data_IF_314601148712
#
_entry.id   IF_314601148712
#
_cell.length_a   1.000
_cell.length_b   1.000
_cell.length_c   1.000
_cell.angle_alpha   90.00
_cell.angle_beta   90.00
_cell.angle_gamma   90.00
#
_symmetry.space_group_name_H-M   'P 1'
#
loop_
_entity.id
_entity.type
_entity.pdbx_description
1 polymer ?
#
# COMPACT_ATOMS: atom_id res chain seq x y z
N UNK A 1 16.44 -8.11 -18.31
CA UNK A 1 17.50 -7.47 -16.42
C UNK A 1 16.00 -6.65 -16.26
N UNK A 2 15.86 -5.46 -17.19
CA UNK A 2 14.44 -4.71 -16.50
C UNK A 2 13.24 -5.20 -15.50
N UNK A 3 12.82 -5.67 -16.21
CA UNK A 3 11.60 -7.01 -16.04
C UNK A 3 12.03 -7.53 -14.72
N UNK A 4 13.24 -7.91 -14.06
CA UNK A 4 13.84 -8.65 -12.84
C UNK A 4 13.68 -7.63 -11.87
N UNK A 5 14.31 -6.62 -12.44
CA UNK A 5 14.59 -5.19 -11.22
C UNK A 5 13.01 -5.00 -10.66
N UNK A 6 12.11 -4.39 -11.36
CA UNK A 6 10.75 -4.13 -11.23
C UNK A 6 10.25 -5.19 -10.41
N UNK A 7 10.29 -6.60 -10.68
CA UNK A 7 9.98 -7.61 -9.62
C UNK A 7 10.45 -7.37 -8.14
N UNK A 8 11.73 -7.46 -8.08
CA UNK A 8 12.43 -7.23 -6.76
C UNK A 8 11.91 -6.14 -5.98
N UNK A 9 12.08 -5.01 -7.05
CA UNK A 9 11.44 -3.61 -6.19
C UNK A 9 10.09 -3.79 -5.57
N UNK A 10 9.05 -4.46 -6.63
CA UNK A 10 7.49 -5.02 -6.14
C UNK A 10 7.88 -5.63 -5.21
N UNK A 11 8.68 -6.36 -4.31
CA UNK A 11 8.60 -7.91 -3.18
C UNK A 11 9.37 -6.77 -2.49
N UNK A 12 10.48 -5.86 -2.46
CA UNK A 12 11.17 -4.67 -1.44
C UNK A 12 9.59 -3.77 -0.77
N UNK A 13 9.10 -3.41 -1.90
CA UNK A 13 7.89 -2.13 -1.32
C UNK A 13 6.82 -3.17 -0.73
N UNK A 14 6.47 -4.49 -1.24
CA UNK A 14 5.51 -5.22 -0.26
C UNK A 14 5.94 -5.79 0.91
N UNK A 15 7.46 -5.99 1.04
CA UNK A 15 7.95 -6.02 2.33
C UNK A 15 7.69 -4.76 3.31
N UNK A 16 7.89 -3.91 2.66
CA UNK A 16 8.19 -2.05 3.36
C UNK A 16 6.35 -1.79 3.85
N UNK A 17 6.14 -2.02 2.85
CA UNK A 17 4.44 -1.67 3.12
C UNK A 17 3.70 -2.50 4.09
N UNK A 18 4.02 -4.05 4.05
CA UNK A 18 3.42 -4.77 5.49
C UNK A 18 4.44 -5.04 6.76
N UNK A 19 5.76 -4.16 6.36
CA UNK A 19 6.41 -4.24 7.72
C UNK A 19 5.72 -2.94 8.70
N UNK A 20 5.17 -2.26 8.22
CA UNK A 20 4.94 -0.87 8.82
C UNK A 20 3.01 -1.43 9.19
N UNK A 21 2.81 -1.91 7.86
CA UNK A 21 1.32 -1.67 8.45
C UNK A 21 0.40 -3.06 9.29
N UNK A 22 1.66 -3.69 9.30
CA UNK A 22 1.29 -5.13 10.25
C UNK A 22 1.16 -4.87 11.59
N UNK A 23 2.25 -3.83 12.43
CA UNK A 23 2.01 -3.32 13.61
C UNK A 23 1.03 -2.26 14.28
N UNK A 24 0.42 -1.36 13.16
CA UNK A 24 -0.68 -0.81 13.63
C UNK A 24 -1.40 -1.48 13.28
N UNK A 25 -1.83 -2.63 12.64
CA UNK A 25 -3.09 -3.41 11.80
C UNK A 25 -3.36 -4.10 13.35
N UNK A 26 -1.81 -4.95 14.24
CA UNK A 26 -2.09 -5.69 15.22
C UNK A 26 -2.52 -4.30 16.75
N UNK A 27 -1.82 -3.27 16.55
CA UNK A 27 -2.14 -2.10 17.75
C UNK A 27 -3.74 -2.11 17.65
N UNK A 28 -4.28 -2.33 16.51
CA UNK A 28 -5.92 -2.19 16.17
C UNK A 28 -6.54 -2.66 16.75
N UNK A 29 -6.24 -4.22 16.75
CA UNK A 29 -6.71 -5.11 17.50
C UNK A 29 -7.20 -5.39 19.08
N UNK A 30 -5.57 -4.73 19.42
CA UNK A 30 -5.28 -4.48 20.76
C UNK A 30 -5.48 -3.20 21.73
N UNK A 31 -5.76 -2.30 21.21
CA UNK A 31 -5.72 -0.47 21.78
C UNK A 31 -6.63 -0.42 22.49
N UNK A 32 -7.95 -1.36 22.80
CA UNK A 32 -8.52 -1.05 23.66
C UNK A 32 -8.30 -1.63 25.06
N UNK A 33 -9.43 -0.73 26.07
CA UNK A 33 -9.24 -0.94 27.57
C UNK A 33 -8.71 -2.60 27.99
N UNK A 34 -7.95 -2.86 29.00
CA UNK A 34 -7.61 -4.45 29.61
C UNK A 34 -9.15 -4.23 30.55
N UNK A 35 -9.76 -5.69 29.45
CA UNK A 35 -10.93 -6.34 30.08
C UNK A 35 -11.84 -6.13 29.05
N UNK A 36 -11.82 -5.17 27.95
CA UNK A 36 -12.85 -5.47 26.79
C UNK A 36 -12.41 -6.39 25.95
N UNK A 37 -14.02 -7.34 25.53
CA UNK A 37 -13.97 -8.32 24.60
C UNK A 37 -13.58 -7.67 23.04
N UNK A 38 -12.58 -8.35 22.55
CA UNK A 38 -12.45 -7.89 20.90
C UNK A 38 -13.68 -8.61 20.11
N UNK A 39 -13.87 -7.30 19.66
CA UNK A 39 -14.97 -7.40 18.44
C UNK A 39 -15.04 -7.52 17.46
N UNK A 40 -15.69 -8.27 16.99
CA UNK A 40 -15.89 -7.95 14.67
C UNK A 40 -15.05 -6.78 14.56
N UNK A 41 -15.75 -5.87 15.06
CA UNK A 41 -15.01 -4.67 14.47
C UNK A 41 -13.75 -4.21 14.46
N UNK A 42 -13.23 -4.49 15.51
CA UNK A 42 -11.31 -4.23 15.55
C UNK A 42 -11.00 -5.49 14.79
N UNK A 43 -11.52 -6.27 14.36
CA UNK A 43 -10.73 -7.49 13.35
C UNK A 43 -11.17 -6.99 11.64
N UNK A 44 -11.57 -6.13 11.72
CA UNK A 44 -12.36 -5.09 10.81
C UNK A 44 -11.47 -4.37 10.09
N UNK A 45 -11.46 -3.31 11.15
CA UNK A 45 -10.29 -2.38 11.18
C UNK A 45 -8.81 -2.87 10.69
N UNK A 46 -8.74 -3.69 11.82
CA UNK A 46 -7.05 -4.38 11.23
C UNK A 46 -7.01 -5.06 9.97
N UNK A 47 -7.99 -5.93 9.35
CA UNK A 47 -8.08 -6.21 7.84
C UNK A 47 -8.08 -5.10 7.27
N UNK A 48 -9.02 -4.21 7.16
CA UNK A 48 -9.18 -2.73 6.63
C UNK A 48 -8.01 -2.43 6.42
N UNK A 49 -7.07 -2.13 7.54
CA UNK A 49 -5.58 -1.32 7.39
C UNK A 49 -4.88 -2.30 6.25
N UNK A 50 -4.51 -3.59 6.51
CA UNK A 50 -3.90 -4.25 5.39
C UNK A 50 -3.77 -4.44 4.17
N UNK A 51 -5.65 -4.19 3.78
CA UNK A 51 -5.67 -5.01 2.62
C UNK A 51 -5.51 -3.30 2.20
N UNK A 52 -5.86 -1.93 2.28
CA UNK A 52 -5.63 -1.02 2.11
C UNK A 52 -4.30 -0.46 1.77
N UNK A 53 -3.49 -0.75 2.75
CA UNK A 53 -2.21 0.18 2.54
C UNK A 53 -1.40 -0.90 1.63
N UNK A 54 -2.22 -2.29 1.17
CA UNK A 54 -1.59 -2.79 -0.25
C UNK A 54 -1.98 -2.90 -1.48
N UNK A 55 -2.79 -1.41 -1.78
CA UNK A 55 -3.66 -1.09 -2.80
C UNK A 55 -2.01 -0.98 -3.94
N UNK A 56 -1.04 -0.01 -3.48
CA UNK A 56 -0.24 0.38 -4.38
C UNK A 56 0.66 -0.79 -4.63
N UNK A 57 0.74 -2.36 -3.36
CA UNK A 57 1.76 -3.31 -4.43
C UNK A 57 1.02 -4.17 -5.53
N UNK A 58 -0.56 -4.06 -4.85
CA UNK A 58 -1.40 -4.62 -6.37
C UNK A 58 -1.18 -3.87 -7.59
N UNK A 59 -0.82 -2.44 -7.39
CA UNK A 59 -1.18 -1.58 -8.83
C UNK A 59 0.32 -1.93 -9.33
N UNK A 60 1.49 -2.01 -8.88
CA UNK A 60 2.49 -2.26 -9.29
C UNK A 60 2.63 -3.49 -9.95
N UNK A 61 2.10 -4.56 -8.68
CA UNK A 61 1.96 -6.03 -9.62
C UNK A 61 1.16 -5.78 -10.81
N UNK A 62 0.30 -5.55 -11.37
CA UNK A 62 -0.71 -5.28 -12.49
C UNK A 62 0.12 -3.95 -13.60
N UNK A 63 0.52 -3.04 -13.33
CA UNK A 63 1.72 -2.62 -14.17
C UNK A 63 2.82 -3.32 -14.95
N UNK A 64 4.01 -4.20 -13.62
CA UNK A 64 4.48 -4.84 -14.49
C UNK A 64 4.43 -6.07 -15.23
N UNK A 65 3.07 -6.77 -14.78
CA UNK A 65 2.57 -7.80 -15.67
C UNK A 65 2.24 -7.26 -17.27
N UNK A 66 1.36 -6.02 -16.96
CA UNK A 66 1.36 -5.40 -18.33
C UNK A 66 2.12 -4.60 -19.09
N UNK A 67 3.73 -4.70 -18.60
CA UNK A 67 4.51 -3.85 -19.12
C UNK A 67 4.54 -2.78 -19.38
N UNK A 68 3.93 -1.98 -18.28
CA UNK A 68 3.34 -0.34 -18.72
C UNK A 68 4.53 0.18 -17.55
N UNK A 69 5.75 0.57 -18.01
CA UNK A 69 6.67 1.08 -17.93
C UNK A 69 6.28 2.70 -16.84
N UNK A 70 5.95 3.40 -17.32
CA UNK A 70 5.73 4.97 -16.65
C UNK A 70 4.52 4.61 -16.01
N UNK A 71 3.56 3.70 -15.56
CA UNK A 71 2.54 3.58 -14.32
C UNK A 71 3.63 2.47 -13.19
N UNK A 72 4.48 1.77 -13.78
CA UNK A 72 5.52 1.26 -12.85
C UNK A 72 6.34 2.23 -12.02
N UNK A 73 6.87 3.45 -12.89
CA UNK A 73 7.52 4.26 -12.24
C UNK A 73 6.56 5.04 -10.92
N UNK A 74 5.39 5.31 -11.65
CA UNK A 74 4.66 6.76 -10.86
C UNK A 74 4.21 5.39 -10.11
N UNK A 75 3.76 4.24 -10.23
CA UNK A 75 3.27 3.46 -9.10
C UNK A 75 4.88 3.25 -7.59
N UNK A 76 5.80 3.26 -8.28
CA UNK A 76 7.33 3.16 -7.09
C UNK A 76 7.52 4.32 -6.15
N UNK A 77 6.84 5.33 -7.14
CA UNK A 77 7.09 6.80 -6.28
C UNK A 77 5.92 6.70 -5.37
N UNK A 78 5.02 6.75 -5.57
CA UNK A 78 3.66 6.53 -4.50
C UNK A 78 3.78 5.62 -3.03
N UNK A 79 4.74 4.45 -4.12
CA UNK A 79 4.45 3.34 -3.04
C UNK A 79 5.82 3.61 -1.11
N UNK A 80 6.80 4.70 -2.02
CA UNK A 80 8.09 5.29 -1.57
C UNK A 80 7.38 6.10 -0.26
N UNK A 81 6.79 7.37 -0.60
CA UNK A 81 6.01 8.44 -0.45
C UNK A 81 4.82 7.42 0.62
N UNK A 82 4.32 6.39 0.27
CA UNK A 82 3.06 5.46 1.65
C UNK A 82 4.52 4.80 2.53
N UNK A 83 5.52 4.69 2.26
CA UNK A 83 6.27 3.72 3.27
C UNK A 83 6.39 5.32 4.24
N UNK A 84 7.37 6.13 3.83
CA UNK A 84 7.45 7.33 4.44
C UNK A 84 6.57 8.19 5.47
N UNK A 85 4.98 7.99 4.54
CA UNK A 85 3.88 8.28 5.59
C UNK A 85 3.96 7.85 6.38
N UNK A 86 3.75 6.38 6.62
CA UNK A 86 3.80 5.40 8.01
C UNK A 86 4.91 6.16 8.59
N UNK A 87 6.23 5.69 8.30
CA UNK A 87 6.82 6.31 9.51
C UNK A 87 6.50 7.42 9.94
N UNK A 88 6.45 8.94 9.08
CA UNK A 88 6.27 9.17 9.78
C UNK A 88 4.89 9.63 11.14
N UNK A 89 3.89 8.90 10.76
CA UNK A 89 2.50 8.79 11.45
C UNK A 89 3.38 7.93 12.21
N UNK A 90 4.27 7.02 12.51
CA UNK A 90 4.42 5.73 13.73
C UNK A 90 5.79 6.68 14.76
N UNK A 91 6.67 7.52 13.82
CA UNK A 91 7.63 7.89 14.82
C UNK A 91 7.46 9.15 15.28
N UNK A 92 6.64 10.12 14.42
CA UNK A 92 6.34 11.36 15.10
C UNK A 92 4.95 11.81 15.72
N UNK A 93 3.84 10.99 15.36
CA UNK A 93 2.48 10.77 15.43
C UNK A 93 2.14 12.40 14.52
N UNK A 94 2.66 12.04 13.84
CA UNK A 94 2.04 13.35 12.97
C UNK A 94 0.78 13.00 12.16
N UNK A 95 -0.22 14.02 12.38
CA UNK A 95 -1.42 13.82 11.21
C UNK A 95 -1.25 14.28 9.39
N UNK A 96 0.05 14.87 9.82
CA UNK A 96 0.64 15.08 7.76
C UNK A 96 1.03 13.61 7.81
N UNK A 97 1.11 12.54 8.21
CA UNK A 97 1.48 11.71 8.25
C UNK A 97 0.15 10.92 7.79
N UNK A 98 -0.51 10.70 8.33
CA UNK A 98 -2.26 10.25 8.05
C UNK A 98 -2.50 10.78 6.66
N UNK A 99 -2.30 12.20 6.51
CA UNK A 99 -2.95 12.91 5.60
C UNK A 99 -2.29 12.53 4.03
N UNK A 100 -0.96 12.51 4.13
CA UNK A 100 0.10 11.89 2.75
C UNK A 100 -0.63 10.43 2.59
N UNK A 101 -0.60 9.56 4.08
CA UNK A 101 -0.89 8.20 3.59
C UNK A 101 -2.10 7.98 2.79
N UNK A 102 -3.37 8.99 3.23
CA UNK A 102 -4.63 9.09 2.39
C UNK A 102 -4.54 9.30 0.87
N UNK A 103 -3.81 10.36 0.95
CA UNK A 103 -3.69 11.08 -0.89
C UNK A 103 -2.76 9.77 -1.45
N UNK A 104 -1.80 9.26 -0.86
CA UNK A 104 -1.20 8.09 -1.41
C UNK A 104 -2.18 7.02 -1.88
N UNK A 105 -2.85 6.54 -0.83
CA UNK A 105 -3.97 5.85 -1.51
C UNK A 105 -5.09 5.49 -2.51
N UNK A 106 -5.34 6.76 -2.33
CA UNK A 106 -6.27 7.64 -3.94
C UNK A 106 -5.59 7.68 -4.68
N UNK A 107 -4.25 7.66 -4.67
CA UNK A 107 -3.34 7.68 -5.99
C UNK A 107 -3.36 6.89 -6.28
N UNK A 108 -3.09 5.56 -5.39
CA UNK A 108 -2.72 4.20 -5.67
C UNK A 108 -4.10 3.79 -6.60
N UNK A 109 -5.39 3.88 -6.23
CA UNK A 109 -6.49 3.13 -6.75
C UNK A 109 -6.71 3.99 -7.86
N UNK A 110 -6.24 5.20 -8.21
CA UNK A 110 -6.33 6.38 -9.42
C UNK A 110 -5.46 5.26 -10.64
N UNK A 111 -4.45 5.05 -10.09
CA UNK A 111 -3.16 4.25 -10.93
C UNK A 111 -3.74 2.64 -11.11
N UNK A 112 -4.31 2.25 -10.66
CA UNK A 112 -4.97 0.68 -10.51
C UNK A 112 -5.85 1.24 -12.14
N UNK A 113 -6.73 1.87 -11.82
CA UNK A 113 -8.52 1.97 -12.82
C UNK A 113 -7.22 2.20 -13.90
N UNK A 114 -6.58 3.40 -14.01
CA UNK A 114 -6.10 4.29 -15.47
C UNK A 114 -4.64 2.33 -15.88
N UNK A 115 -4.20 1.42 -15.13
CA UNK A 115 -3.57 0.86 -15.38
C UNK A 115 -4.44 -0.40 -16.22
N UNK A 116 -5.41 -0.68 -15.32
CA UNK A 116 -6.76 -1.61 -15.41
C UNK A 116 -7.03 -1.08 -17.41
N UNK A 117 -7.66 0.41 -17.21
CA UNK A 117 -8.18 0.50 -18.80
C UNK A 117 -7.15 0.87 -19.94
N UNK A 118 -5.83 1.01 -19.77
CA UNK A 118 -4.97 0.76 -20.63
C UNK A 118 -4.95 -0.13 -21.29
N UNK A 119 -5.47 -1.52 -22.25
CA UNK A 119 -5.31 -2.01 -22.69
C UNK A 119 -4.15 -1.98 -23.51
N UNK A 120 -2.95 -2.76 -23.85
CA UNK A 120 -2.00 -2.99 -24.08
C UNK A 120 -2.13 -3.82 -25.04
N UNK A 121 -1.87 -3.53 -26.11
CA UNK A 121 -2.05 -4.79 -27.00
C UNK A 121 -1.77 -5.89 -27.29
N UNK A 122 -0.50 -5.91 -26.70
CA UNK A 122 0.31 -7.41 -26.25
C UNK A 122 -0.19 -8.45 -25.80
N UNK A 123 -1.31 -8.27 -25.12
CA UNK A 123 -2.39 -8.98 -24.48
C UNK A 123 -3.40 -9.59 -25.21
N UNK A 124 -3.53 -9.24 -25.87
CA UNK A 124 -4.55 -9.71 -27.20
C UNK A 124 -3.77 -10.93 -27.99
#
# INVERSE_FOLDING_TARGET
>A
MQKNLYRILWVLILLGINLCALPISIYSIFAFEKGSNITTMDYTLAITIMVVSNFITLQLFIAIKKNQKQNAIYGIIIAVTQIVAFLLFMHLYEITGIIIFSISVIASVTLIIKTWKNKNPALM
#
